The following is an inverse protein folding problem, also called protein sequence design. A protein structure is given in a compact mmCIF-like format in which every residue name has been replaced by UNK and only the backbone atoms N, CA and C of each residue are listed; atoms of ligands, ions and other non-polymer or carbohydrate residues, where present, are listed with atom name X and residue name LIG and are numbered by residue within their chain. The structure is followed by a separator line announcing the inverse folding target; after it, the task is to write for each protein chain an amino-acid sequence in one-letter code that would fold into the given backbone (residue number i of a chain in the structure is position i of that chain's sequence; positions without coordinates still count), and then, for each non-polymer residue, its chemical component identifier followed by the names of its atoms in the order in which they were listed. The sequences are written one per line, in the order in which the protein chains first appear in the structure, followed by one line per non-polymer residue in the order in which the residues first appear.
data_IF_080647456307
#
_entry.id   IF_080647456307
#
_cell.length_a   1.000
_cell.length_b   1.000
_cell.length_c   1.000
_cell.angle_alpha   90.00
_cell.angle_beta   90.00
_cell.angle_gamma   90.00
#
_symmetry.space_group_name_H-M   'P 1'
#
loop_
_entity.id
_entity.type
_entity.pdbx_description
1 polymer ?
#
# COMPACT_ATOMS: atom_id res chain seq x y z
N UNK A 1 -2.88 -16.22 9.42
CA UNK A 1 -2.01 -16.09 8.81
C UNK A 1 -2.68 -16.49 6.98
N UNK A 2 -3.72 -17.56 7.16
CA UNK A 2 -4.33 -18.20 5.86
C UNK A 2 -5.54 -16.84 5.67
N UNK A 3 -6.16 -16.79 6.88
CA UNK A 3 -7.34 -15.56 6.56
C UNK A 3 -6.92 -14.73 5.40
N UNK A 4 -5.82 -14.00 6.04
CA UNK A 4 -5.78 -13.04 5.03
C UNK A 4 -5.42 -13.64 3.03
N UNK A 5 -5.09 -14.62 3.53
CA UNK A 5 -4.67 -15.00 1.72
C UNK A 5 -5.29 -14.61 0.41
N UNK A 6 -6.93 -14.28 0.83
CA UNK A 6 -8.15 -14.48 0.23
C UNK A 6 -8.34 -12.98 0.11
N UNK A 7 -7.46 -11.94 1.18
CA UNK A 7 -7.97 -10.72 0.87
C UNK A 7 -7.08 -9.91 -0.66
N UNK A 8 -8.55 -8.73 -1.34
CA UNK A 8 -7.78 -8.16 -2.35
C UNK A 8 -7.48 -6.89 -1.89
N UNK A 9 -6.35 -6.66 -1.64
CA UNK A 9 -5.67 -4.98 -1.81
C UNK A 9 -6.25 -4.61 -2.71
N UNK A 10 -6.80 -3.14 -2.83
CA UNK A 10 -7.34 -1.74 -3.36
C UNK A 10 -6.57 -1.01 -2.65
N UNK A 11 -5.86 -0.32 -3.71
CA UNK A 11 -4.51 0.91 -3.39
C UNK A 11 -5.56 2.24 -3.77
N UNK A 12 -5.27 3.48 -2.96
CA UNK A 12 -6.33 4.55 -3.35
C UNK A 12 -5.51 5.17 -4.53
N UNK A 13 -6.69 5.35 -5.50
CA UNK A 13 -6.40 5.63 -7.21
C UNK A 13 -6.13 7.11 -6.10
N UNK A 14 -6.44 7.97 -6.23
CA UNK A 14 -5.46 9.31 -5.53
C UNK A 14 -3.95 9.20 -5.50
N UNK A 15 -3.44 8.56 -4.78
CA UNK A 15 -2.17 8.30 -4.88
C UNK A 15 -1.40 7.43 -5.63
N UNK A 16 -0.29 8.93 -6.70
CA UNK A 16 0.55 8.25 -7.50
C UNK A 16 1.85 7.91 -7.06
N UNK A 17 1.97 6.73 -7.53
CA UNK A 17 3.55 6.03 -7.82
C UNK A 17 4.66 6.65 -8.69
N UNK A 18 5.47 7.21 -8.41
CA UNK A 18 6.60 7.76 -9.77
C UNK A 18 7.95 7.34 -9.06
N UNK A 19 8.62 7.18 -9.73
CA UNK A 19 10.12 6.79 -10.08
C UNK A 19 10.74 8.22 -10.23
N UNK A 20 11.89 8.48 -9.22
CA UNK A 20 12.34 9.71 -9.26
C UNK A 20 13.73 9.19 -8.87
N UNK A 21 14.83 9.55 -9.60
CA UNK A 21 15.81 9.32 -9.68
C UNK A 21 16.58 8.09 -9.39
N UNK A 22 16.05 7.60 -9.45
CA UNK A 22 15.78 5.47 -9.05
C UNK A 22 15.39 5.50 -7.72
N UNK A 23 14.19 6.24 -7.41
CA UNK A 23 13.74 5.54 -6.03
C UNK A 23 12.24 5.87 -6.37
N UNK A 24 11.72 4.98 -5.85
CA UNK A 24 9.99 4.52 -5.79
C UNK A 24 9.14 5.99 -4.80
N UNK A 25 8.35 6.55 -5.40
CA UNK A 25 7.76 7.31 -3.91
C UNK A 25 6.02 7.53 -4.41
N UNK A 26 5.35 7.20 -3.27
CA UNK A 26 3.90 7.23 -3.29
C UNK A 26 3.40 8.77 -2.95
N UNK A 27 3.04 9.62 -3.82
CA UNK A 27 2.33 11.11 -3.73
C UNK A 27 1.24 10.61 -3.59
N UNK A 28 1.12 11.47 -2.15
CA UNK A 28 -0.02 11.43 -1.45
C UNK A 28 -0.45 12.76 -1.37
N UNK A 29 -1.95 13.42 -2.48
CA UNK A 29 -2.64 15.02 -2.29
C UNK A 29 -2.47 15.34 -0.77
N UNK A 30 -2.08 16.43 -0.69
CA UNK A 30 -2.81 17.30 0.95
C UNK A 30 -3.78 17.90 0.18
N UNK A 31 -5.18 17.46 0.95
CA UNK A 31 -6.46 17.81 0.81
C UNK A 31 -6.83 18.72 1.51
N UNK A 32 -6.05 18.72 3.11
CA UNK A 32 -6.69 19.31 4.17
C UNK A 32 -6.86 20.70 4.17
N UNK A 33 -7.95 21.72 4.27
CA UNK A 33 -7.33 23.09 4.48
C UNK A 33 -6.67 23.41 5.87
N UNK A 34 -6.02 23.01 6.67
CA UNK A 34 -5.26 22.93 7.77
C UNK A 34 -3.67 22.26 7.07
N UNK A 35 -3.46 21.68 5.77
CA UNK A 35 -2.02 21.86 5.51
C UNK A 35 -1.88 22.83 4.23
N UNK A 36 -2.22 24.03 4.33
CA UNK A 36 -1.97 25.00 3.78
C UNK A 36 -0.65 25.71 4.12
N UNK A 37 0.11 25.78 5.22
CA UNK A 37 1.46 26.21 5.53
C UNK A 37 1.88 24.72 5.29
N UNK A 38 2.30 23.61 5.20
CA UNK A 38 3.00 22.40 4.94
C UNK A 38 2.85 22.43 3.06
N UNK A 39 1.98 23.01 2.34
CA UNK A 39 1.64 22.66 0.75
C UNK A 39 2.59 24.08 0.68
N UNK A 40 2.41 25.00 1.13
CA UNK A 40 3.84 26.32 0.93
C UNK A 40 5.05 26.01 0.93
N UNK A 41 5.28 25.06 1.68
CA UNK A 41 6.73 24.82 2.10
C UNK A 41 7.26 23.48 1.30
N UNK A 42 6.23 22.69 1.30
CA UNK A 42 6.60 21.08 0.48
C UNK A 42 6.14 20.44 -0.44
N UNK A 43 5.25 21.66 -1.19
CA UNK A 43 4.67 21.56 -2.36
C UNK A 43 3.11 20.59 -1.62
N UNK A 44 2.39 19.88 -3.14
CA UNK A 44 0.75 19.84 -3.06
C UNK A 44 0.72 18.33 -2.48
N UNK A 45 1.66 17.31 -2.52
CA UNK A 45 1.72 15.84 -2.05
C UNK A 45 3.04 15.89 -0.99
N UNK A 46 2.33 14.85 -0.04
CA UNK A 46 3.35 14.24 0.50
C UNK A 46 4.19 12.86 0.12
N UNK A 47 5.42 12.71 0.44
CA UNK A 47 5.70 11.67 -0.13
C UNK A 47 6.35 10.29 0.85
N UNK A 48 6.09 9.27 0.20
CA UNK A 48 6.70 8.13 0.96
C UNK A 48 7.58 6.98 -0.21
N UNK A 49 8.75 7.00 0.94
CA UNK A 49 9.40 5.97 -0.31
C UNK A 49 9.57 4.98 -0.16
N UNK A 50 9.44 4.22 -1.83
CA UNK A 50 9.24 2.58 -1.33
C UNK A 50 10.70 2.07 -1.99
N UNK A 51 11.27 0.74 -1.65
CA UNK A 51 11.97 -0.46 -2.53
C UNK A 51 11.15 -0.32 -3.56
N UNK A 52 12.44 -1.37 -4.12
CA UNK A 52 11.24 -1.67 -5.39
C UNK A 52 10.34 -3.18 -5.43
N UNK A 53 10.77 -3.73 -4.39
CA UNK A 53 9.60 -4.96 -3.89
C UNK A 53 8.20 -4.24 -3.30
N UNK A 54 8.55 -2.97 -2.91
CA UNK A 54 7.07 -2.51 -2.35
C UNK A 54 6.21 -1.53 -3.55
N UNK A 55 7.48 -0.90 -4.35
CA UNK A 55 6.47 -0.51 -5.31
C UNK A 55 5.84 -1.37 -6.52
N UNK A 56 6.48 -2.70 -6.84
CA UNK A 56 5.88 -3.56 -7.17
C UNK A 56 4.75 -4.25 -6.92
N UNK A 57 4.60 -4.03 -5.48
CA UNK A 57 3.09 -4.45 -4.56
C UNK A 57 2.46 -3.28 -4.47
N UNK A 58 2.71 -2.17 -4.51
CA UNK A 58 1.69 -0.99 -4.65
C UNK A 58 0.81 -1.25 -6.19
N UNK A 59 2.03 -1.97 -7.09
CA UNK A 59 0.78 -1.88 -8.56
C UNK A 59 0.08 -2.84 -8.50
N UNK A 60 0.36 -4.35 -7.95
CA UNK A 60 -0.71 -4.82 -7.93
C UNK A 60 -1.63 -5.33 -6.74
N UNK A 61 -1.94 -3.92 -6.13
CA UNK A 61 -2.92 -4.16 -5.47
C UNK A 61 -4.02 -2.93 -6.30
N UNK A 62 -4.20 -3.37 -7.20
CA UNK A 62 -5.43 -2.74 -8.50
C UNK A 62 -6.96 -3.58 -8.19
N UNK A 63 -6.74 -4.28 -7.26
CA UNK A 63 -8.54 -4.48 -6.64
C UNK A 63 -8.56 -5.76 -6.80
N UNK A 64 -7.75 -6.37 -7.27
CA UNK A 64 -8.34 -7.89 -8.93
C UNK A 64 -7.20 -8.74 -8.08
N UNK A 65 -6.33 -8.55 -7.68
CA UNK A 65 -5.20 -9.80 -7.46
C UNK A 65 -5.56 -9.78 -5.67
N UNK A 66 -5.20 -11.37 -5.49
CA UNK A 66 -5.89 -11.53 -3.84
C UNK A 66 -4.40 -11.76 -3.27
N UNK A 67 -3.95 -11.01 -1.85
CA UNK A 67 -2.47 -11.55 -1.19
C UNK A 67 -1.93 -12.56 -1.67
N UNK A 68 -2.78 -14.17 -1.81
CA UNK A 68 -1.73 -15.19 -2.19
C UNK A 68 -1.47 -14.62 -3.55
N UNK A 69 -1.80 -14.20 -4.74
CA UNK A 69 -1.52 -14.48 -5.95
C UNK A 69 -0.24 -13.04 -6.03
N UNK A 70 -0.54 -12.02 -5.33
CA UNK A 70 0.33 -11.07 -5.37
C UNK A 70 1.93 -11.56 -4.43
N UNK A 71 1.62 -12.70 -3.79
CA UNK A 71 3.35 -13.08 -3.15
C UNK A 71 3.54 -14.33 -4.08
N UNK A 72 3.07 -14.87 -5.03
CA UNK A 72 3.17 -15.75 -6.22
C UNK A 72 4.02 -14.78 -7.35
N UNK A 73 3.55 -13.77 -7.38
CA UNK A 73 3.92 -12.54 -8.49
C UNK A 73 5.18 -11.89 -7.92
N UNK A 74 5.45 -11.66 -6.49
CA UNK A 74 6.77 -11.49 -6.00
C UNK A 74 7.96 -12.73 -6.10
N UNK A 75 7.24 -13.75 -5.50
CA UNK A 75 8.25 -14.72 -6.09
C UNK A 75 8.61 -15.10 -7.18
N UNK A 76 8.17 -15.04 -8.08
CA UNK A 76 8.38 -15.49 -9.27
C UNK A 76 9.20 -13.91 -9.74
N UNK A 77 8.96 -12.88 -9.22
CA UNK A 77 9.75 -11.62 -9.93
C UNK A 77 11.62 -11.39 -9.47
N UNK A 78 11.35 -11.74 -7.83
CA UNK A 78 12.59 -11.62 -6.81
C UNK A 78 13.02 -12.52 -6.32
N UNK A 79 12.64 -14.08 -6.37
CA UNK A 79 13.16 -15.46 -6.24
C UNK A 79 13.11 -15.18 -4.78
N UNK A 80 14.14 -15.51 -3.66
CA UNK A 80 14.50 -15.37 -2.41
C UNK A 80 14.68 -14.32 -1.79
N UNK A 81 14.55 -13.54 -2.80
CA UNK A 81 14.58 -12.19 -1.91
C UNK A 81 13.47 -11.84 -1.11
N UNK A 82 12.64 -11.87 -1.44
CA UNK A 82 11.32 -11.92 -1.00
C UNK A 82 11.24 -12.41 0.28
N UNK A 83 11.78 -13.85 0.90
CA UNK A 83 11.47 -14.55 2.05
C UNK A 83 11.54 -13.31 3.29
N UNK A 84 10.86 -14.22 4.60
CA UNK A 84 9.87 -14.81 4.15
C UNK A 84 8.56 -14.06 3.67
N UNK A 85 8.21 -14.57 2.57
CA UNK A 85 7.00 -14.13 1.62
C UNK A 85 6.08 -13.27 2.34
N UNK A 86 5.07 -14.21 2.97
CA UNK A 86 4.13 -13.77 3.11
C UNK A 86 3.79 -12.84 4.71
N UNK A 87 4.69 -13.40 5.37
CA UNK A 87 5.16 -12.56 6.56
C UNK A 87 5.02 -10.82 6.23
N UNK A 88 5.96 -10.80 5.41
CA UNK A 88 6.43 -9.53 5.07
C UNK A 88 5.80 -8.65 4.25
N UNK A 89 5.20 -9.18 3.13
CA UNK A 89 4.18 -8.73 2.27
C UNK A 89 3.17 -8.37 3.52
N UNK A 90 2.01 -9.32 3.95
CA UNK A 90 0.97 -8.66 4.97
C UNK A 90 1.37 -7.53 5.56
N UNK A 91 2.73 -7.73 6.33
CA UNK A 91 2.60 -6.45 6.93
C UNK A 91 3.03 -5.27 6.29
N UNK A 92 3.88 -5.18 4.79
CA UNK A 92 3.94 -3.90 4.20
C UNK A 92 2.29 -3.46 4.25
N UNK A 93 1.38 -4.45 3.45
CA UNK A 93 0.05 -3.90 3.29
C UNK A 93 -0.84 -4.04 4.05
N UNK A 94 -0.68 -4.28 5.70
CA UNK A 94 -1.01 -3.56 6.39
C UNK A 94 -0.53 -2.54 7.18
N UNK A 95 0.09 -1.75 7.17
CA UNK A 95 0.90 -0.69 7.02
C UNK A 95 0.45 0.00 6.27
N UNK A 96 0.71 0.01 4.73
CA UNK A 96 -0.32 0.88 3.90
C UNK A 96 -1.89 1.21 3.98
N UNK A 97 -2.13 0.21 4.64
CA UNK A 97 -4.04 0.40 5.39
C UNK A 97 -3.87 0.96 7.04
N UNK A 98 -2.89 1.05 7.79
CA UNK A 98 -3.37 2.04 9.09
C UNK A 98 -2.95 3.52 8.22
N UNK A 99 -2.72 3.59 7.37
CA UNK A 99 -2.33 4.90 6.35
C UNK A 99 -3.41 5.31 5.61
N UNK A 100 -4.44 4.54 5.07
CA UNK A 100 -5.54 4.38 4.34
C UNK A 100 -5.20 4.98 3.03
N UNK A 101 -4.11 4.22 2.24
CA UNK A 101 -3.01 4.08 1.26
C UNK A 101 -3.90 2.40 0.58
N UNK A 102 -4.61 1.52 1.28
CA UNK A 102 -4.69 0.18 0.94
C UNK A 102 -5.62 0.44 1.68
N UNK A 103 -6.99 -0.74 1.06
CA UNK A 103 -8.17 -1.26 1.47
C UNK A 103 -8.08 -2.31 0.93
N UNK A 104 -8.77 -3.58 1.72
CA UNK A 104 -9.22 -4.57 1.65
C UNK A 104 -10.67 -5.05 1.51
N UNK A 105 -10.93 -5.99 0.48
CA UNK A 105 -11.61 -6.69 0.44
C UNK A 105 -11.79 -8.26 0.59
N UNK A 106 -13.08 -8.44 0.62
CA UNK A 106 -13.26 -9.82 1.08
C UNK A 106 -14.62 -10.39 1.11
N UNK A 107 -14.70 -11.21 -0.63
CA UNK A 107 -15.67 -11.35 -1.20
C UNK A 107 -16.23 -9.75 -1.52
N UNK A 108 -17.53 -9.27 -1.02
CA UNK A 108 -18.02 -8.04 -1.93
C UNK A 108 -18.22 -7.63 -0.33
N UNK A 109 -17.39 -7.45 0.41
CA UNK A 109 -17.37 -6.96 2.08
C UNK A 109 -15.98 -6.16 2.05
N UNK A 110 -16.00 -5.43 2.04
CA UNK A 110 -14.89 -4.02 2.31
C UNK A 110 -14.29 -4.24 4.17
N UNK A 111 -12.83 -4.86 4.26
CA UNK A 111 -12.22 -4.83 5.35
C UNK A 111 -11.25 -3.68 5.73
N UNK A 112 -11.64 -2.91 6.81
CA UNK A 112 -10.93 -1.85 6.82
C UNK A 112 -9.50 -2.66 8.20
N UNK A 113 -8.39 -2.50 7.29
CA UNK A 113 -7.66 -2.46 7.94
C UNK A 113 -7.08 -1.54 9.27
N UNK A 114 -7.29 -2.30 10.88
CA UNK A 114 -7.12 -1.10 11.34
C UNK A 114 -8.17 -1.34 12.58
N UNK A 115 -7.94 -1.46 13.86
CA UNK A 115 -8.57 -1.46 14.89
C UNK A 115 -9.63 -0.12 14.88
N UNK A 116 -10.59 -0.22 14.99
CA UNK A 116 -11.66 0.69 15.45
C UNK A 116 -11.40 1.64 16.91
N UNK A 117 -10.81 1.25 17.92
CA UNK A 117 -10.76 1.72 18.77
C UNK A 117 -9.36 2.83 19.08
N UNK A 118 -8.86 3.55 18.64
CA UNK A 118 -8.26 4.92 18.83
C UNK A 118 -8.85 6.03 17.92
N UNK A 119 -10.08 6.29 18.16
CA UNK A 119 -10.67 7.47 18.10
C UNK A 119 -11.67 7.81 18.99
N UNK A 120 -11.11 8.41 20.34
CA UNK A 120 -11.63 8.83 21.67
C UNK A 120 -10.52 10.21 21.50
#
# INVERSE_FOLDING_TARGET
MEEYMNLVPVRNEKVELKKIEGKYYLLIPMESKLDFLARKLHGEHRRIELDEIGAYTWELCDGRRTVREIGKALKARFGDEVEPLYERLITFLFELGKRYLVEFKNGNELIYGGDRNDRA
#
